data_IF_577860077820
#
_entry.id   IF_577860077820
#
_cell.length_a   1.000
_cell.length_b   1.000
_cell.length_c   1.000
_cell.angle_alpha   90.00
_cell.angle_beta   90.00
_cell.angle_gamma   90.00
#
_symmetry.space_group_name_H-M   'P 1'
#
loop_
_entity.id
_entity.type
_entity.pdbx_description
1 polymer ?
#
# COMPACT_ATOMS: atom_id res chain seq x y z
N UNK A 1 -17.52 3.26 -18.14
CA UNK A 1 -17.10 2.03 -18.10
C UNK A 1 -15.77 1.43 -17.02
N UNK A 2 -16.35 0.69 -16.48
CA UNK A 2 -15.73 0.39 -15.08
C UNK A 2 -14.42 -0.34 -15.61
N UNK A 3 -13.46 0.23 -15.07
CA UNK A 3 -11.49 -0.11 -15.67
C UNK A 3 -11.23 -1.01 -14.59
N UNK A 4 -11.06 -2.11 -14.25
CA UNK A 4 -10.51 -3.33 -13.51
C UNK A 4 -8.88 -2.60 -13.74
N UNK A 5 -8.05 -2.49 -12.31
CA UNK A 5 -6.49 -2.14 -12.20
C UNK A 5 -6.06 -3.12 -11.68
N UNK A 6 -4.81 -4.18 -12.05
CA UNK A 6 -4.20 -4.56 -10.81
C UNK A 6 -3.72 -3.63 -9.85
N UNK A 7 -3.79 -4.01 -8.55
CA UNK A 7 -2.44 -3.15 -7.57
C UNK A 7 -1.89 -3.77 -6.53
N UNK A 8 -0.59 -3.30 -6.38
CA UNK A 8 -0.16 -3.74 -5.37
C UNK A 8 -0.12 -3.14 -4.08
N UNK A 9 -0.80 -3.80 -3.13
CA UNK A 9 -0.97 -3.03 -1.49
C UNK A 9 -0.03 -3.53 -0.37
N UNK A 10 -0.03 -2.58 0.63
CA UNK A 10 0.55 -2.74 1.50
C UNK A 10 -0.10 -2.15 2.67
N UNK A 11 -0.61 -3.06 3.72
CA UNK A 11 -1.57 -3.36 4.41
C UNK A 11 -0.70 -2.82 6.19
N UNK A 12 -1.40 -2.18 7.01
CA UNK A 12 -0.33 -1.76 8.12
C UNK A 12 -0.91 -2.48 8.95
N UNK A 13 -0.42 -1.93 10.49
CA UNK A 13 -1.08 -2.98 11.94
C UNK A 13 -2.07 -1.27 12.72
N UNK A 14 -1.10 -0.34 12.11
CA UNK A 14 -1.90 1.18 12.37
C UNK A 14 -1.90 2.31 11.51
N UNK A 15 -2.91 3.23 11.33
CA UNK A 15 -2.94 4.22 10.92
C UNK A 15 -1.51 5.16 11.24
N UNK A 16 -0.88 4.77 12.08
CA UNK A 16 0.23 6.10 12.28
C UNK A 16 1.80 5.31 11.18
N UNK A 17 1.52 4.35 11.45
CA UNK A 17 2.46 3.38 10.56
C UNK A 17 1.80 3.57 8.74
N UNK A 18 0.90 3.73 8.43
CA UNK A 18 0.33 4.04 7.20
C UNK A 18 0.94 5.65 6.77
N UNK A 19 0.53 6.21 7.98
CA UNK A 19 1.12 7.73 7.45
C UNK A 19 2.50 7.87 7.36
N UNK A 20 3.45 7.41 8.07
CA UNK A 20 4.76 7.03 8.17
C UNK A 20 4.94 6.94 6.53
N UNK A 21 4.71 5.66 6.33
CA UNK A 21 4.76 5.48 4.53
C UNK A 21 4.59 5.80 4.18
N UNK A 22 3.39 6.44 3.47
CA UNK A 22 2.85 7.87 2.91
C UNK A 22 3.83 8.74 2.82
N UNK A 23 4.14 9.67 4.08
CA UNK A 23 5.29 10.39 4.25
C UNK A 23 6.48 10.00 3.63
N UNK A 24 7.48 8.86 4.11
CA UNK A 24 8.26 8.49 3.36
C UNK A 24 8.22 7.98 1.76
N UNK A 25 7.07 7.88 1.06
CA UNK A 25 6.79 7.41 -0.21
C UNK A 25 6.74 9.02 -1.02
N UNK A 26 6.77 10.11 -0.33
CA UNK A 26 6.37 11.75 -1.16
C UNK A 26 7.59 11.87 -1.09
N UNK A 27 8.05 11.85 0.40
CA UNK A 27 9.70 12.49 0.18
C UNK A 27 10.32 12.01 -0.78
N UNK A 28 10.20 10.00 -1.48
CA UNK A 28 11.29 9.68 -1.97
C UNK A 28 10.55 9.90 -3.72
N UNK A 29 9.70 9.92 -3.79
CA UNK A 29 9.23 10.41 -5.23
C UNK A 29 8.73 8.91 -5.31
N UNK A 30 8.08 8.17 -4.46
CA UNK A 30 7.48 6.88 -4.62
C UNK A 30 5.92 7.08 -5.12
N UNK A 31 5.67 6.13 -6.22
CA UNK A 31 4.15 6.41 -7.02
C UNK A 31 3.31 5.85 -5.84
N UNK A 32 1.92 6.33 -5.83
CA UNK A 32 1.26 5.49 -4.86
C UNK A 32 0.32 6.57 -3.98
N UNK A 33 -0.60 6.02 -3.14
CA UNK A 33 -1.63 6.86 -2.60
C UNK A 33 -1.92 5.34 -1.51
N UNK A 34 -3.25 6.32 -0.26
CA UNK A 34 -3.42 5.59 0.88
C UNK A 34 -5.10 5.53 0.02
N UNK A 35 -5.22 4.05 0.48
CA UNK A 35 -6.98 3.98 0.19
C UNK A 35 -7.13 3.07 1.53
N UNK A 36 -8.44 3.45 1.61
CA UNK A 36 -9.41 2.46 2.12
C UNK A 36 -9.30 0.70 2.06
N UNK A 37 -8.42 0.12 2.83
CA UNK A 37 -8.79 -1.71 2.61
C UNK A 37 -10.36 -2.03 2.00
N UNK A 38 -9.56 -2.80 0.40
CA UNK A 38 -10.94 -3.15 -0.29
C UNK A 38 -11.59 -4.57 1.58
N UNK A 39 -13.06 -5.18 0.75
CA UNK A 39 -13.54 -5.98 1.25
C UNK A 39 -12.85 -7.49 1.50
N UNK A 40 -12.40 -7.35 0.51
CA UNK A 40 -11.30 -8.72 0.25
C UNK A 40 -10.42 -8.78 1.27
N UNK A 41 -9.99 -7.88 1.50
CA UNK A 41 -8.34 -7.54 2.92
C UNK A 41 -9.31 -7.48 3.68
N UNK A 42 -8.49 -7.98 4.46
CA UNK A 42 -8.66 -7.73 6.40
C UNK A 42 -7.35 -7.55 6.88
N UNK A 43 -7.54 -5.64 7.72
CA UNK A 43 -6.37 -5.14 7.82
C UNK A 43 -6.68 -4.53 9.22
N UNK A 44 -5.69 -4.13 10.13
CA UNK A 44 -5.96 -3.60 11.30
C UNK A 44 -6.17 -2.50 11.17
N UNK A 45 -5.88 -1.52 10.51
CA UNK A 45 -5.67 -0.05 10.55
C UNK A 45 -6.84 0.42 9.46
N UNK A 46 -7.36 -0.66 8.37
CA UNK A 46 -8.61 -0.02 7.58
C UNK A 46 -7.71 0.61 6.16
N UNK A 47 -6.56 1.12 6.44
CA UNK A 47 -5.83 1.79 5.14
C UNK A 47 -4.74 0.94 4.60
N UNK A 48 -4.58 1.20 3.47
CA UNK A 48 -3.58 0.56 2.67
C UNK A 48 -2.86 1.46 1.61
N UNK A 49 -1.66 1.19 1.43
CA UNK A 49 -0.94 2.40 0.22
C UNK A 49 -0.56 0.94 -0.94
N UNK A 50 -1.34 1.85 -2.07
CA UNK A 50 -1.68 1.35 -3.09
C UNK A 50 -0.59 1.81 -4.19
N UNK A 51 -0.25 1.03 -5.56
CA UNK A 51 0.34 1.09 -6.61
C UNK A 51 0.04 0.35 -7.10
N UNK A 52 0.06 0.96 -8.97
CA UNK A 52 0.04 0.48 -9.85
C UNK A 52 0.71 -1.04 -9.79
N UNK A 53 0.43 -2.80 -10.26
CA UNK A 53 1.39 -3.58 -10.51
C UNK A 53 2.51 -3.53 -10.69
N UNK A 54 2.51 -2.91 -11.77
CA UNK A 54 3.67 -2.75 -12.69
C UNK A 54 4.81 -2.16 -12.01
N UNK A 55 4.77 -1.64 -10.89
CA UNK A 55 5.77 -0.83 -9.96
C UNK A 55 6.33 -1.32 -8.58
N UNK A 56 5.26 -2.57 -8.25
CA UNK A 56 5.77 -2.81 -6.91
C UNK A 56 7.08 -2.68 -6.54
N UNK A 57 8.31 -3.40 -7.58
CA UNK A 57 9.50 -3.38 -7.25
C UNK A 57 10.21 -1.95 -6.83
N UNK A 58 9.35 -0.65 -6.53
CA UNK A 58 9.59 0.08 -5.76
C UNK A 58 9.71 0.65 -4.34
N UNK A 59 8.77 -0.56 -4.37
CA UNK A 59 8.12 -0.47 -2.95
C UNK A 59 9.54 -1.68 -1.77
N UNK A 60 10.20 -2.21 -2.80
CA UNK A 60 11.46 -2.80 -2.18
C UNK A 60 11.86 -2.07 -0.57
N UNK A 61 12.31 -1.07 -1.32
CA UNK A 61 12.66 -0.25 -0.01
C UNK A 61 12.17 0.28 1.29
N UNK A 62 10.70 0.13 0.87
CA UNK A 62 9.86 0.60 1.73
C UNK A 62 9.46 -0.39 2.82
N UNK A 63 9.60 -1.86 2.05
CA UNK A 63 9.15 -3.07 2.74
C UNK A 63 10.47 -3.46 3.87
N UNK A 64 11.56 -3.12 3.32
CA UNK A 64 12.83 -3.22 4.22
C UNK A 64 12.58 -2.36 5.09
N UNK A 65 12.58 -1.34 5.12
CA UNK A 65 12.72 0.28 5.50
C UNK A 65 11.77 0.18 6.48
N UNK A 66 10.12 -0.34 6.85
CA UNK A 66 9.24 -0.14 7.67
C UNK A 66 8.81 -1.31 7.62
N UNK A 67 9.15 -2.47 7.92
CA UNK A 67 9.01 -4.05 7.76
C UNK A 67 7.95 -4.25 9.24
N UNK A 68 8.30 -3.78 10.10
CA UNK A 68 7.63 -3.81 11.70
C UNK A 68 6.49 -3.10 11.62
N UNK A 69 6.05 -2.46 10.58
CA UNK A 69 4.60 -1.16 10.49
C UNK A 69 3.92 -2.12 9.10
N UNK A 70 4.41 -2.94 8.45
CA UNK A 70 3.90 -3.47 7.13
C UNK A 70 2.94 -4.97 7.76
N UNK A 71 1.60 -4.74 8.18
CA UNK A 71 0.77 -6.18 8.29
C UNK A 71 0.84 -6.96 7.24
N UNK A 72 0.53 -6.72 6.07
CA UNK A 72 0.39 -7.68 4.68
C UNK A 72 0.87 -6.99 3.45
N UNK A 73 0.97 -7.88 2.19
CA UNK A 73 1.08 -7.21 0.89
C UNK A 73 0.37 -8.03 0.37
N UNK A 74 -0.08 -7.50 -0.84
CA UNK A 74 -1.44 -7.68 -1.41
C UNK A 74 -1.28 -7.38 -3.05
N UNK A 75 -1.78 -8.31 -3.90
CA UNK A 75 -1.82 -8.35 -5.37
C UNK A 75 -3.35 -8.14 -5.37
N UNK A 76 -4.38 -7.05 -6.11
CA UNK A 76 -5.27 -6.84 -5.74
C UNK A 76 -5.73 -6.49 -7.19
N UNK A 77 -7.01 -6.49 -7.57
CA UNK A 77 -7.24 -5.48 -8.76
C UNK A 77 -8.88 -5.13 -8.30
N UNK A 78 -8.91 -3.76 -8.76
CA UNK A 78 -9.03 -2.46 -8.23
C UNK A 78 -10.42 -1.43 -9.06
N UNK A 79 -11.35 -1.45 -8.77
CA UNK A 79 -12.26 -1.04 -9.87
C UNK A 79 -11.90 0.65 -9.73
#
# INVERSE_FOLDING_TARGET
MIRKIPRYLLTFYSTSGAMVVEKYCKQNGIAGRLLPVPREISASCGLAWAVPLEQKGELAAVEAEFADEIEGKWNVIVI
#
